data_IF_073473324779
#
_entry.id   IF_073473324779
#
_cell.length_a   1.000
_cell.length_b   1.000
_cell.length_c   1.000
_cell.angle_alpha   90.00
_cell.angle_beta   90.00
_cell.angle_gamma   90.00
#
_symmetry.space_group_name_H-M   'P 1'
#
loop_
_entity.id
_entity.type
_entity.pdbx_description
1 polymer ?
#
# COMPACT_ATOMS: atom_id res chain seq x y z
N UNK A 1 24.96 83.65 -38.62
CA UNK A 1 26.12 83.92 -39.80
C UNK A 1 26.89 84.64 -38.75
N UNK A 2 28.75 84.49 -39.50
CA UNK A 2 30.13 84.54 -39.25
C UNK A 2 29.96 85.65 -37.94
N UNK A 3 30.64 85.08 -36.89
CA UNK A 3 32.09 86.14 -36.41
C UNK A 3 32.13 87.28 -36.01
N UNK A 4 32.92 87.69 -34.84
CA UNK A 4 34.11 88.48 -34.66
C UNK A 4 34.17 88.51 -33.14
N UNK A 5 35.08 87.79 -32.33
CA UNK A 5 36.45 89.01 -31.52
C UNK A 5 35.62 89.70 -31.14
N UNK A 6 36.56 89.90 -29.72
CA UNK A 6 38.02 89.46 -28.87
C UNK A 6 37.79 89.91 -27.72
N UNK A 7 39.13 89.30 -26.90
CA UNK A 7 39.37 90.27 -25.72
C UNK A 7 39.25 89.99 -24.53
N UNK A 8 40.30 89.68 -23.51
CA UNK A 8 40.15 89.97 -21.79
C UNK A 8 39.92 88.46 -21.14
N UNK A 9 40.85 88.21 -20.40
CA UNK A 9 41.82 87.79 -20.02
C UNK A 9 42.64 86.76 -19.19
N UNK A 10 43.67 86.55 -20.04
CA UNK A 10 44.91 87.16 -20.13
C UNK A 10 45.11 87.00 -18.58
N UNK A 11 45.62 86.53 -17.40
CA UNK A 11 46.15 85.53 -16.35
C UNK A 11 46.77 84.21 -16.18
N UNK A 12 48.34 83.94 -16.19
CA UNK A 12 48.85 82.52 -16.54
C UNK A 12 49.43 82.01 -17.61
N UNK A 13 49.72 82.52 -18.05
CA UNK A 13 50.89 81.80 -18.80
C UNK A 13 52.13 82.74 -18.83
N UNK A 14 53.18 82.33 -17.90
CA UNK A 14 54.91 82.38 -18.08
C UNK A 14 55.48 82.08 -16.88
N UNK A 15 55.67 80.79 -16.26
CA UNK A 15 57.26 80.65 -15.91
C UNK A 15 57.06 78.98 -17.19
N UNK A 16 58.01 79.83 -18.14
CA UNK A 16 58.36 78.97 -18.91
C UNK A 16 59.75 78.42 -18.02
N UNK A 17 60.30 77.26 -18.22
CA UNK A 17 62.14 76.67 -17.87
C UNK A 17 61.98 74.97 -18.42
N UNK A 18 62.54 75.01 -20.04
CA UNK A 18 63.26 73.50 -20.21
C UNK A 18 63.73 72.94 -18.75
N UNK A 19 63.28 71.96 -18.11
CA UNK A 19 64.06 70.97 -17.50
C UNK A 19 63.66 69.47 -18.66
N UNK A 20 64.95 69.46 -18.77
CA UNK A 20 65.04 67.99 -19.73
C UNK A 20 63.89 67.12 -20.07
N UNK A 21 64.14 67.00 -20.74
CA UNK A 21 63.35 65.88 -21.52
C UNK A 21 63.44 64.05 -21.36
N UNK A 22 63.57 63.58 -19.75
CA UNK A 22 64.00 62.48 -19.36
C UNK A 22 63.66 61.95 -18.30
N UNK A 23 62.07 62.23 -17.73
CA UNK A 23 61.57 62.35 -16.66
C UNK A 23 59.86 61.35 -17.21
N UNK A 24 60.03 60.77 -18.60
CA UNK A 24 58.87 60.21 -18.75
C UNK A 24 58.78 58.72 -18.97
N UNK A 25 59.63 58.00 -18.48
CA UNK A 25 59.72 56.44 -18.12
C UNK A 25 59.49 55.99 -16.64
N UNK A 26 59.91 56.93 -15.82
CA UNK A 26 59.35 56.22 -14.73
C UNK A 26 57.73 56.74 -14.29
N UNK A 27 57.11 57.52 -14.92
CA UNK A 27 55.20 57.80 -14.68
C UNK A 27 54.95 56.81 -15.93
N UNK A 28 55.25 56.45 -16.82
CA UNK A 28 54.83 55.31 -17.65
C UNK A 28 54.93 54.02 -17.05
N UNK A 29 56.07 53.94 -16.47
CA UNK A 29 56.36 52.61 -15.49
C UNK A 29 55.63 52.04 -14.46
N UNK A 30 55.38 53.09 -13.68
CA UNK A 30 54.37 53.37 -12.57
C UNK A 30 52.93 53.29 -12.90
N UNK A 31 52.37 53.79 -14.58
CA UNK A 31 50.87 53.01 -14.65
C UNK A 31 51.10 51.52 -15.40
N UNK A 32 52.14 51.23 -15.72
CA UNK A 32 52.66 49.63 -16.79
C UNK A 32 52.41 48.95 -15.03
N UNK A 33 52.60 49.25 -13.86
CA UNK A 33 53.04 48.57 -12.63
C UNK A 33 51.51 48.07 -12.03
N UNK A 34 51.30 49.37 -12.03
CA UNK A 34 49.70 49.26 -11.52
C UNK A 34 48.61 48.95 -12.49
N UNK A 35 48.97 48.72 -13.88
CA UNK A 35 48.34 47.74 -14.76
C UNK A 35 48.39 46.25 -14.39
N UNK A 36 49.71 45.71 -14.21
CA UNK A 36 50.07 44.65 -13.76
C UNK A 36 49.60 44.12 -12.56
N UNK A 37 49.75 44.86 -11.45
CA UNK A 37 48.91 44.70 -10.06
C UNK A 37 47.38 44.34 -10.08
N UNK A 38 47.04 45.24 -11.29
CA UNK A 38 45.45 45.16 -11.27
C UNK A 38 45.30 43.55 -12.10
N UNK A 39 46.27 43.55 -13.02
CA UNK A 39 45.80 42.14 -13.52
C UNK A 39 46.35 40.97 -12.60
N UNK A 40 47.39 40.96 -11.97
CA UNK A 40 48.01 39.69 -11.04
C UNK A 40 46.06 39.68 -9.86
N UNK A 41 45.46 40.79 -9.54
CA UNK A 41 44.34 40.85 -8.95
C UNK A 41 42.96 40.44 -9.35
N UNK A 42 43.11 40.64 -10.69
CA UNK A 42 41.85 39.60 -11.30
C UNK A 42 42.15 38.51 -11.61
N UNK A 43 43.35 38.37 -12.01
CA UNK A 43 44.06 36.61 -11.94
C UNK A 43 43.64 35.97 -10.92
N UNK A 44 44.27 36.33 -9.96
CA UNK A 44 44.09 35.93 -8.54
C UNK A 44 42.19 35.75 -7.74
N UNK A 45 41.29 36.37 -8.00
CA UNK A 45 40.07 36.79 -8.52
C UNK A 45 39.18 35.65 -8.98
N UNK A 46 39.91 35.15 -10.63
CA UNK A 46 39.55 34.31 -11.17
C UNK A 46 39.68 33.10 -10.81
N UNK A 47 40.86 32.64 -10.22
CA UNK A 47 41.36 31.37 -9.78
C UNK A 47 40.59 31.16 -8.17
N UNK A 48 40.31 32.08 -7.44
CA UNK A 48 39.45 31.82 -6.33
C UNK A 48 37.92 31.49 -6.08
N UNK A 49 36.99 32.46 -7.51
CA UNK A 49 35.71 31.97 -8.10
C UNK A 49 36.17 30.46 -9.11
N UNK A 50 37.12 30.28 -9.78
CA UNK A 50 37.19 29.07 -10.24
C UNK A 50 37.29 27.99 -8.99
N UNK A 51 37.88 27.73 -7.61
CA UNK A 51 38.29 27.29 -7.18
C UNK A 51 36.81 27.38 -6.18
N UNK A 52 35.89 27.77 -5.97
CA UNK A 52 34.86 28.83 -5.16
C UNK A 52 33.49 27.63 -6.32
N UNK A 53 33.54 27.57 -7.16
CA UNK A 53 32.76 26.89 -8.73
C UNK A 53 32.78 25.83 -8.49
N UNK A 54 34.07 25.07 -8.47
CA UNK A 54 34.62 23.88 -8.38
C UNK A 54 34.10 23.19 -7.10
N UNK A 55 34.45 23.68 -6.00
CA UNK A 55 33.87 22.86 -4.69
C UNK A 55 32.45 23.35 -4.72
N UNK A 56 31.45 23.99 -4.99
CA UNK A 56 30.34 23.75 -5.46
C UNK A 56 29.95 22.97 -6.60
N UNK A 57 30.74 22.45 -7.24
CA UNK A 57 30.29 21.64 -8.17
C UNK A 57 30.38 20.21 -7.64
N UNK A 58 31.40 19.97 -6.68
CA UNK A 58 31.76 18.59 -5.97
C UNK A 58 30.58 18.44 -4.77
N UNK A 59 29.99 19.62 -4.53
CA UNK A 59 28.88 19.50 -3.40
C UNK A 59 27.73 19.11 -4.02
N UNK A 60 27.46 19.57 -5.01
CA UNK A 60 26.01 19.39 -6.30
C UNK A 60 26.09 17.64 -6.74
N UNK A 61 27.44 17.37 -7.18
CA UNK A 61 27.66 15.86 -7.86
C UNK A 61 26.93 15.02 -6.54
N UNK A 62 28.23 15.58 -5.17
CA UNK A 62 27.53 14.46 -4.04
C UNK A 62 25.85 14.70 -3.63
N UNK A 63 25.63 15.52 -3.86
CA UNK A 63 23.99 16.01 -3.68
C UNK A 63 23.03 15.30 -4.26
N UNK A 64 23.70 15.28 -6.00
CA UNK A 64 22.85 14.52 -6.65
C UNK A 64 23.33 12.35 -6.46
N UNK A 65 23.98 12.35 -5.82
CA UNK A 65 24.12 10.78 -5.75
C UNK A 65 23.45 10.09 -4.32
N UNK A 66 23.49 11.12 -3.07
CA UNK A 66 22.69 11.10 -2.27
C UNK A 66 21.30 11.08 -2.99
N UNK A 67 20.57 12.04 -3.70
CA UNK A 67 18.98 11.85 -3.94
C UNK A 67 18.93 10.75 -4.84
N UNK A 68 19.84 10.42 -5.44
CA UNK A 68 19.89 9.25 -6.39
C UNK A 68 19.52 7.85 -5.58
N UNK A 69 20.23 7.94 -4.67
CA UNK A 69 20.26 6.58 -3.64
C UNK A 69 19.14 6.60 -3.06
N UNK A 70 18.72 8.09 -2.42
CA UNK A 70 17.19 7.96 -1.72
C UNK A 70 15.97 7.53 -2.47
N UNK A 71 16.50 8.05 -3.82
CA UNK A 71 15.07 7.72 -4.86
C UNK A 71 15.04 6.12 -5.05
N UNK A 72 16.27 5.71 -5.21
CA UNK A 72 15.84 4.22 -5.35
C UNK A 72 15.41 3.76 -4.06
N UNK A 73 16.36 3.57 -2.71
CA UNK A 73 15.83 3.23 -1.67
C UNK A 73 14.01 3.34 -1.56
N UNK A 74 13.31 4.36 -1.77
CA UNK A 74 12.02 5.20 -1.53
C UNK A 74 11.52 4.37 -3.03
N UNK A 75 11.82 4.05 -4.06
CA UNK A 75 11.40 2.59 -4.36
C UNK A 75 11.15 1.74 -4.70
N UNK A 76 12.18 0.99 -4.05
CA UNK A 76 11.76 -0.67 -3.13
C UNK A 76 10.95 -0.24 -2.12
N UNK A 77 11.26 0.47 -1.27
CA UNK A 77 10.19 0.50 -0.17
C UNK A 77 8.44 0.70 -0.78
N UNK A 78 8.26 1.42 -1.83
CA UNK A 78 7.05 1.60 -2.36
C UNK A 78 6.90 0.10 -3.44
N UNK A 79 7.16 -0.24 -3.41
CA UNK A 79 7.32 -1.40 -4.26
C UNK A 79 7.05 -2.80 -3.24
N UNK A 80 7.52 -2.67 -1.98
CA UNK A 80 7.08 -3.81 -0.77
C UNK A 80 6.33 -3.15 -0.60
N UNK A 81 5.68 -2.23 0.12
CA UNK A 81 4.29 -1.76 0.60
C UNK A 81 3.14 -2.38 -0.53
N UNK A 82 3.60 -2.33 -1.97
CA UNK A 82 2.51 -2.32 -2.94
C UNK A 82 2.64 -3.86 -2.76
N UNK A 83 3.03 -4.75 -3.26
CA UNK A 83 3.33 -6.06 -2.97
C UNK A 83 2.32 -6.48 -2.07
N UNK A 84 2.87 -6.23 -0.69
CA UNK A 84 2.05 -6.36 0.89
C UNK A 84 0.55 -6.06 0.25
N UNK A 85 0.28 -4.64 -0.39
CA UNK A 85 -0.99 -4.32 -0.27
C UNK A 85 -1.89 -5.44 -1.08
N UNK A 86 -1.28 -5.55 -1.99
CA UNK A 86 -1.55 -7.01 -2.90
C UNK A 86 -1.86 -8.45 -2.62
N UNK A 87 -1.13 -8.68 -1.79
CA UNK A 87 -0.85 -9.72 -1.08
C UNK A 87 -1.84 -9.80 -0.13
N UNK A 88 -2.31 -8.74 1.24
CA UNK A 88 -3.56 -8.65 1.48
C UNK A 88 -4.95 -8.69 1.08
N UNK A 89 -4.84 -7.79 0.10
CA UNK A 89 -5.94 -8.23 -0.90
C UNK A 89 -6.67 -9.61 -1.57
N UNK A 90 -5.31 -10.10 -1.74
CA UNK A 90 -5.57 -11.42 -2.30
C UNK A 90 -6.60 -12.09 -1.41
N UNK A 91 -5.61 -12.93 0.12
CA UNK A 91 -5.73 -12.84 1.49
C UNK A 91 -7.54 -12.70 1.80
N UNK A 92 -7.64 -11.61 1.50
CA UNK A 92 -8.87 -11.27 2.20
C UNK A 92 -10.02 -11.56 0.92
N UNK A 93 -10.01 -11.40 -0.24
CA UNK A 93 -10.92 -12.22 -1.32
C UNK A 93 -11.20 -13.82 -1.40
N UNK A 94 -9.61 -14.62 -0.69
CA UNK A 94 -9.89 -15.88 -0.49
C UNK A 94 -10.78 -15.92 0.52
N UNK A 95 -10.59 -15.24 1.62
CA UNK A 95 -11.04 -15.17 3.03
C UNK A 95 -12.72 -15.05 2.60
N UNK A 96 -13.97 -14.29 1.54
CA UNK A 96 -14.82 -14.01 1.54
C UNK A 96 -15.38 -15.05 0.66
N UNK A 97 -14.24 -15.48 -0.50
CA UNK A 97 -15.04 -16.67 -1.09
C UNK A 97 -15.08 -18.12 -0.43
N UNK A 98 -13.92 -18.22 0.53
CA UNK A 98 -13.94 -19.47 1.44
C UNK A 98 -15.97 -19.03 2.37
N UNK A 99 -15.73 -18.20 3.09
CA UNK A 99 -16.58 -18.01 3.66
C UNK A 99 -18.07 -17.83 3.14
N UNK A 100 -18.23 -17.86 1.53
CA UNK A 100 -19.39 -17.65 0.88
C UNK A 100 -19.64 -19.24 0.53
N UNK A 101 -19.05 -20.15 0.10
CA UNK A 101 -18.45 -21.47 -0.32
C UNK A 101 -19.45 -21.96 1.07
N UNK A 102 -18.80 -22.15 1.92
CA UNK A 102 -19.03 -22.52 3.05
C UNK A 102 -20.73 -22.17 3.86
N UNK A 103 -21.18 -21.25 3.14
CA UNK A 103 -22.33 -20.31 3.96
C UNK A 103 -23.90 -21.34 2.48
N UNK A 104 -23.35 -21.25 1.55
CA UNK A 104 -23.79 -22.02 0.51
C UNK A 104 -24.00 -23.36 0.66
N UNK A 105 -22.96 -24.20 1.29
CA UNK A 105 -22.67 -25.39 1.52
C UNK A 105 -23.94 -25.61 2.90
N UNK A 106 -23.56 -24.67 3.70
CA UNK A 106 -24.74 -25.16 4.92
C UNK A 106 -26.42 -24.95 4.57
N UNK A 107 -26.42 -23.79 3.48
CA UNK A 107 -27.87 -23.63 2.90
C UNK A 107 -28.62 -24.77 2.29
N UNK A 108 -27.28 -25.88 1.45
CA UNK A 108 -27.91 -26.81 0.94
C UNK A 108 -28.11 -27.78 1.36
N UNK A 109 -27.05 -27.94 2.56
CA UNK A 109 -27.55 -29.01 4.04
C UNK A 109 -28.65 -29.28 4.29
N UNK A 110 -29.60 -27.41 4.95
CA UNK A 110 -30.44 -27.38 5.40
C UNK A 110 -31.75 -27.74 4.80
N UNK A 111 -31.49 -27.23 3.05
CA UNK A 111 -32.27 -27.63 2.02
C UNK A 111 -32.40 -28.93 1.92
N UNK A 112 -31.51 -29.72 1.88
CA UNK A 112 -31.33 -30.93 1.99
C UNK A 112 -32.37 -31.85 2.57
N UNK A 113 -31.58 -31.46 4.11
CA UNK A 113 -32.51 -31.91 5.05
C UNK A 113 -34.05 -32.06 5.34
N UNK A 114 -34.40 -31.07 4.64
CA UNK A 114 -35.58 -30.13 4.93
C UNK A 114 -36.80 -30.75 3.65
N UNK A 115 -36.03 -31.08 2.49
CA UNK A 115 -36.65 -31.60 1.14
C UNK A 115 -36.44 -33.42 1.17
N UNK A 116 -35.58 -34.01 2.11
CA UNK A 116 -35.33 -35.35 2.31
C UNK A 116 -34.28 -35.70 0.91
N UNK A 117 -33.96 -34.53 0.41
CA UNK A 117 -32.67 -35.00 -0.45
C UNK A 117 -31.60 -35.61 -0.08
N UNK A 118 -31.54 -37.06 -0.16
CA UNK A 118 -30.71 -38.03 0.51
C UNK A 118 -29.45 -37.99 -0.09
N UNK A 119 -29.55 -37.65 -1.48
CA UNK A 119 -29.09 -38.40 -2.63
C UNK A 119 -27.60 -36.64 -2.60
N UNK A 120 -28.17 -35.25 -2.34
CA UNK A 120 -27.55 -34.40 -2.15
C UNK A 120 -27.09 -34.40 -0.55
N UNK A 121 -27.72 -35.08 0.19
CA UNK A 121 -26.96 -34.94 1.66
C UNK A 121 -25.35 -35.55 1.74
N UNK A 122 -25.44 -37.16 0.57
CA UNK A 122 -24.63 -37.91 0.43
C UNK A 122 -23.27 -36.64 -0.26
N UNK A 123 -24.03 -36.11 -1.11
CA UNK A 123 -22.63 -35.21 -1.73
C UNK A 123 -22.10 -34.10 -0.85
N UNK A 124 -22.96 -33.59 0.29
CA UNK A 124 -22.59 -32.50 0.99
C UNK A 124 -21.88 -32.83 2.52
N UNK A 125 -22.69 -34.05 2.38
CA UNK A 125 -21.50 -34.77 3.72
C UNK A 125 -20.57 -35.54 3.85
N UNK A 126 -19.49 -35.85 4.89
CA UNK A 126 -18.13 -36.43 5.23
C UNK A 126 -18.39 -37.69 4.68
N UNK A 127 -17.40 -38.92 4.21
CA UNK A 127 -17.91 -40.07 4.33
C UNK A 127 -18.32 -41.06 5.05
N UNK A 128 -17.64 -40.45 6.47
CA UNK A 128 -17.99 -41.46 7.77
C UNK A 128 -19.47 -40.96 8.69
N UNK A 129 -19.82 -39.83 8.00
CA UNK A 129 -21.69 -39.67 8.33
C UNK A 129 -22.49 -40.61 7.22
N UNK A 130 -23.71 -40.97 8.74
CA UNK A 130 -24.31 -42.08 8.00
C UNK A 130 -25.85 -41.50 7.96
N UNK A 131 -26.56 -41.33 6.79
CA UNK A 131 -27.79 -40.99 6.52
C UNK A 131 -28.29 -42.43 6.92
N UNK A 132 -29.43 -41.87 7.76
CA UNK A 132 -30.56 -42.97 8.00
C UNK A 132 -32.10 -42.16 7.72
N UNK A 133 -32.07 -42.81 6.16
CA UNK A 133 -33.38 -41.65 4.90
C UNK A 133 -34.76 -42.56 5.77
N UNK A 134 -34.86 -43.37 6.96
CA UNK A 134 -36.39 -44.02 7.10
C UNK A 134 -36.78 -43.34 8.77
N UNK A 135 -35.30 -43.29 9.35
CA UNK A 135 -35.63 -42.24 10.49
C UNK A 135 -35.39 -40.86 10.65
N UNK A 136 -34.93 -40.29 9.07
CA UNK A 136 -34.78 -39.07 9.06
C UNK A 136 -33.45 -38.28 9.55
N UNK A 137 -32.80 -38.70 10.02
CA UNK A 137 -31.41 -38.49 11.07
C UNK A 137 -30.31 -38.62 10.24
N UNK A 138 -29.22 -37.81 10.58
CA UNK A 138 -27.96 -38.35 10.34
C UNK A 138 -27.31 -38.87 11.56
N UNK A 139 -26.20 -39.04 11.35
CA UNK A 139 -25.07 -40.25 12.57
C UNK A 139 -23.73 -39.67 12.04
N UNK A 140 -23.81 -39.24 13.20
CA UNK A 140 -22.01 -39.33 13.48
C UNK A 140 -21.02 -39.81 14.21
N UNK A 141 -19.65 -40.22 13.93
CA UNK A 141 -19.38 -40.83 14.74
C UNK A 141 -17.96 -40.38 15.39
N UNK A 142 -17.43 -39.87 16.52
CA UNK A 142 -16.43 -38.69 16.48
C UNK A 142 -15.89 -39.43 17.71
N UNK A 143 -14.61 -39.53 18.40
CA UNK A 143 -14.10 -40.14 19.26
C UNK A 143 -14.63 -40.84 20.10
N UNK A 144 -14.89 -42.58 19.41
CA UNK A 144 -16.02 -42.98 19.77
C UNK A 144 -17.42 -43.49 20.51
N UNK A 145 -17.91 -41.69 20.07
CA UNK A 145 -18.83 -40.82 20.63
C UNK A 145 -20.00 -41.32 19.33
N UNK A 146 -20.80 -41.89 19.24
CA UNK A 146 -21.90 -41.86 18.62
C UNK A 146 -22.95 -40.60 18.69
N UNK A 147 -23.56 -39.94 17.80
CA UNK A 147 -24.55 -38.51 17.95
C UNK A 147 -25.55 -38.64 16.59
N UNK A 148 -26.57 -38.19 16.57
CA UNK A 148 -27.19 -38.60 15.57
C UNK A 148 -27.89 -37.04 15.90
N UNK A 149 -28.36 -35.97 14.62
CA UNK A 149 -29.33 -35.30 14.62
C UNK A 149 -30.38 -35.54 13.85
N UNK A 150 -31.63 -35.34 14.07
CA UNK A 150 -32.62 -35.35 13.09
C UNK A 150 -32.50 -33.73 12.45
N UNK A 151 -33.51 -34.85 10.83
CA UNK A 151 -33.54 -33.77 9.61
C UNK A 151 -34.54 -32.37 10.59
N UNK A 152 -33.58 -31.05 10.11
CA UNK A 152 -34.22 -29.85 10.28
C UNK A 152 -35.38 -30.04 9.49
N UNK A 153 -36.89 -29.26 9.82
CA UNK A 153 -38.19 -29.06 9.62
C UNK A 153 -38.18 -27.70 8.99
N UNK A 154 -38.07 -26.71 8.23
CA UNK A 154 -37.74 -25.50 7.73
C UNK A 154 -39.24 -24.61 7.60
N UNK A 155 -40.19 -25.46 8.04
CA UNK A 155 -41.67 -25.05 7.09
C UNK A 155 -42.00 -23.66 7.59
N UNK A 156 -41.71 -23.36 8.84
CA UNK A 156 -41.86 -21.68 9.62
C UNK A 156 -40.62 -20.85 9.84
N UNK A 157 -39.81 -21.48 9.26
CA UNK A 157 -38.25 -20.54 9.20
C UNK A 157 -38.59 -19.42 7.84
N UNK A 158 -38.74 -18.21 7.94
CA UNK A 158 -38.60 -17.19 7.01
C UNK A 158 -37.05 -16.62 6.91
N UNK A 159 -36.20 -17.37 8.02
CA UNK A 159 -35.24 -16.40 7.90
C UNK A 159 -33.82 -17.11 8.61
N UNK A 160 -32.76 -17.61 7.97
CA UNK A 160 -31.56 -17.92 8.21
C UNK A 160 -30.32 -17.35 8.35
N UNK A 161 -29.41 -17.14 9.36
CA UNK A 161 -28.22 -16.33 9.36
C UNK A 161 -27.14 -16.87 10.17
N UNK A 162 -25.96 -16.76 9.39
CA UNK A 162 -24.71 -17.08 9.72
C UNK A 162 -24.39 -16.12 11.02
N UNK A 163 -24.58 -17.02 12.51
CA UNK A 163 -23.79 -16.43 13.48
C UNK A 163 -22.39 -15.99 13.71
N UNK A 164 -21.42 -16.77 13.22
CA UNK A 164 -20.50 -17.12 13.39
C UNK A 164 -19.73 -17.65 12.23
N UNK A 165 -18.36 -17.37 12.47
CA UNK A 165 -17.22 -18.94 11.11
C UNK A 165 -16.34 -18.56 12.10
N UNK A 166 -15.69 -19.70 12.30
CA UNK A 166 -14.30 -19.70 12.58
C UNK A 166 -13.42 -20.86 11.79
N UNK A 167 -12.52 -20.52 10.74
CA UNK A 167 -12.06 -21.50 10.05
C UNK A 167 -10.45 -21.24 10.30
N UNK A 168 -10.03 -22.57 10.40
CA UNK A 168 -8.59 -23.60 11.09
C UNK A 168 -7.81 -24.04 10.16
N UNK A 169 -7.01 -23.94 9.04
CA UNK A 169 -6.36 -24.46 8.46
C UNK A 169 -6.87 -26.14 7.87
N UNK A 170 -7.75 -26.28 7.35
CA UNK A 170 -9.02 -27.38 6.64
C UNK A 170 -9.92 -27.69 7.53
N UNK A 171 -10.31 -26.76 8.64
CA UNK A 171 -11.47 -26.81 9.45
C UNK A 171 -12.24 -25.77 9.47
N UNK A 172 -13.59 -25.69 9.48
CA UNK A 172 -14.33 -24.73 9.83
C UNK A 172 -15.52 -24.80 10.84
N UNK A 173 -15.72 -24.21 11.66
CA UNK A 173 -16.92 -24.40 12.48
C UNK A 173 -18.11 -22.95 12.52
N UNK A 174 -19.31 -23.00 12.06
CA UNK A 174 -19.94 -21.61 11.61
C UNK A 174 -21.47 -22.07 12.25
N UNK A 175 -22.03 -20.85 12.99
CA UNK A 175 -23.50 -21.26 13.56
C UNK A 175 -24.19 -20.48 12.82
N UNK A 176 -25.27 -20.90 13.02
CA UNK A 176 -26.72 -20.39 11.97
C UNK A 176 -27.79 -20.57 13.08
N UNK A 177 -28.59 -19.29 12.86
CA UNK A 177 -29.97 -19.09 13.72
C UNK A 177 -30.99 -19.03 12.72
N UNK A 178 -32.05 -19.42 13.17
CA UNK A 178 -32.96 -19.82 12.57
C UNK A 178 -34.16 -19.12 13.33
N UNK A 179 -35.27 -17.93 12.34
CA UNK A 179 -36.31 -17.18 12.44
C UNK A 179 -37.13 -17.34 11.78
N UNK A 180 -38.44 -17.52 12.47
CA UNK A 180 -40.09 -17.21 12.17
C UNK A 180 -40.51 -15.82 12.52
N UNK A 181 -40.95 -15.45 11.56
CA UNK A 181 -41.78 -14.08 10.93
C UNK A 181 -42.54 -13.92 11.87
N UNK A 182 -43.89 -13.59 12.38
CA UNK A 182 -45.21 -13.10 12.69
C UNK A 182 -45.52 -11.70 12.32
N UNK A 183 -46.50 -11.37 11.99
CA UNK A 183 -46.78 -9.92 11.51
C UNK A 183 -46.15 -8.93 11.92
N UNK A 184 -45.76 -9.07 13.10
CA UNK A 184 -45.22 -7.43 13.59
C UNK A 184 -43.92 -7.80 14.60
N UNK A 185 -43.41 -9.18 14.50
CA UNK A 185 -42.14 -9.50 15.56
C UNK A 185 -41.20 -10.83 14.67
N UNK A 186 -40.23 -10.83 14.71
CA UNK A 186 -39.28 -11.93 14.94
C UNK A 186 -38.89 -12.69 15.95
N UNK A 187 -39.32 -14.03 15.71
CA UNK A 187 -38.65 -14.92 16.95
C UNK A 187 -37.44 -15.77 16.55
N UNK A 188 -36.31 -15.86 17.53
CA UNK A 188 -35.16 -16.88 17.19
C UNK A 188 -36.22 -18.32 17.38
N UNK A 189 -36.01 -19.15 16.81
CA UNK A 189 -36.74 -20.74 16.70
C UNK A 189 -35.20 -21.51 17.05
N UNK A 190 -34.24 -21.49 16.65
CA UNK A 190 -33.13 -21.80 17.20
C UNK A 190 -31.57 -21.79 16.45
N UNK A 191 -30.97 -22.34 16.96
CA UNK A 191 -29.57 -22.10 16.42
C UNK A 191 -28.79 -23.70 16.30
N UNK A 192 -28.07 -23.90 15.07
CA UNK A 192 -27.58 -25.02 14.85
C UNK A 192 -25.87 -24.87 14.41
N UNK A 193 -24.76 -25.23 15.03
CA UNK A 193 -23.58 -24.94 14.98
C UNK A 193 -23.28 -26.61 13.77
N UNK A 194 -22.77 -26.19 12.67
CA UNK A 194 -22.13 -26.75 11.56
C UNK A 194 -20.74 -26.78 11.50
N UNK A 195 -19.76 -28.47 11.59
CA UNK A 195 -18.80 -28.61 11.31
C UNK A 195 -18.25 -28.95 9.66
N UNK A 196 -17.02 -28.30 9.62
CA UNK A 196 -17.19 -28.54 8.19
C UNK A 196 -15.38 -29.22 7.98
N UNK A 197 -15.12 -30.01 7.52
CA UNK A 197 -13.18 -30.63 6.88
C UNK A 197 -13.63 -30.58 5.28
N UNK A 198 -12.05 -30.03 5.03
CA UNK A 198 -12.14 -29.98 3.89
C UNK A 198 -11.14 -31.29 3.56
N UNK A 199 -12.08 -32.02 2.52
CA UNK A 199 -11.84 -33.08 1.65
C UNK A 199 -10.39 -32.98 0.55
N UNK A 200 -11.03 -31.98 -0.15
CA UNK A 200 -9.73 -31.50 -1.04
C UNK A 200 -9.38 -30.63 -1.45
N UNK A 201 -8.52 -30.04 -2.24
CA UNK A 201 -8.20 -28.22 -2.32
C UNK A 201 -9.34 -27.66 -2.76
N UNK A 202 -10.19 -26.97 -2.29
CA UNK A 202 -10.95 -26.27 -2.25
C UNK A 202 -12.67 -27.00 -2.53
N UNK A 203 -12.51 -28.32 -1.27
CA UNK A 203 -14.14 -28.50 -1.00
C UNK A 203 -14.37 -29.15 -0.05
N UNK A 204 -15.16 -28.49 0.93
CA UNK A 204 -15.80 -28.47 2.13
C UNK A 204 -17.14 -29.66 2.70
N UNK A 205 -17.00 -30.55 2.82
CA UNK A 205 -17.52 -31.85 3.43
C UNK A 205 -17.98 -31.32 5.10
N UNK A 206 -19.36 -31.50 5.04
CA UNK A 206 -20.12 -31.39 7.04
C UNK A 206 -19.56 -32.68 7.33
N UNK A 207 -19.01 -32.59 8.55
CA UNK A 207 -18.42 -33.93 9.11
C UNK A 207 -19.32 -33.77 10.51
N UNK A 208 -20.01 -32.51 10.94
CA UNK A 208 -20.55 -32.70 11.98
C UNK A 208 -21.54 -31.41 12.25
N UNK A 209 -23.13 -31.76 12.75
CA UNK A 209 -23.76 -30.92 12.89
C UNK A 209 -25.05 -31.03 14.35
N UNK A 210 -24.78 -30.22 15.32
CA UNK A 210 -25.82 -30.10 16.80
C UNK A 210 -26.98 -28.93 16.71
N UNK A 211 -27.63 -29.29 17.42
CA UNK A 211 -28.43 -27.99 18.00
C UNK A 211 -27.50 -27.32 18.75
N UNK A 212 -27.51 -25.71 19.28
CA UNK A 212 -26.63 -24.84 20.03
C UNK A 212 -27.90 -24.17 20.71
N UNK A 213 -27.64 -24.13 22.44
CA UNK A 213 -28.62 -23.04 23.03
C UNK A 213 -28.12 -21.61 23.61
#
# INVERSE_FOLDING_TARGET
MKMKHLLLAAALISLAACANNEDGEEAAQQDEERELESLRESEAALAEQLEEERERTSELEERVEDLYEENMQLKDDLLTYKQDLIDRQAEHEQELAERQELDDTARQLFQAMHERDTDLLAELLAEEVQIDSDAELLTFTRDEMERSFHFLQLERVNFVRQRSLEVNEGEAVAEYEFYDADEEELYLDGAVEVSFEQIEENDWSVVYVQFIN
#
